data_IF_891884883412
#
_entry.id   IF_891884883412
#
_cell.length_a   1.000
_cell.length_b   1.000
_cell.length_c   1.000
_cell.angle_alpha   90.00
_cell.angle_beta   90.00
_cell.angle_gamma   90.00
#
_symmetry.space_group_name_H-M   'P 1'
#
loop_
_entity.id
_entity.type
_entity.pdbx_description
1 polymer ?
#
# COMPACT_ATOMS: atom_id res chain seq x y z
N UNK A 1 66.03 -46.55 -33.43
CA UNK A 1 65.04 -46.33 -34.43
C UNK A 1 64.94 -45.22 -35.27
N UNK A 2 65.57 -44.62 -35.69
CA UNK A 2 65.75 -44.46 -37.33
C UNK A 2 64.22 -44.36 -38.07
N UNK A 3 64.28 -43.03 -38.42
CA UNK A 3 64.92 -42.41 -39.82
C UNK A 3 64.12 -41.59 -40.67
N UNK A 4 64.22 -40.79 -41.27
CA UNK A 4 64.12 -40.20 -42.79
C UNK A 4 62.82 -39.87 -42.57
N UNK A 5 62.54 -38.64 -43.06
CA UNK A 5 62.37 -37.81 -44.78
C UNK A 5 61.43 -38.64 -45.98
N UNK A 6 60.62 -37.91 -46.81
CA UNK A 6 60.26 -37.77 -47.90
C UNK A 6 59.18 -37.01 -48.61
N UNK A 7 59.70 -35.84 -49.07
CA UNK A 7 58.64 -35.37 -50.16
C UNK A 7 58.63 -36.02 -51.74
N UNK A 8 57.77 -36.29 -52.66
CA UNK A 8 57.36 -34.77 -53.41
C UNK A 8 55.79 -34.99 -54.14
N UNK A 9 55.82 -34.21 -54.92
CA UNK A 9 54.99 -34.09 -56.42
C UNK A 9 53.65 -33.62 -56.19
N UNK A 10 53.63 -32.67 -56.70
CA UNK A 10 52.22 -32.11 -57.67
C UNK A 10 51.93 -32.85 -59.18
N UNK A 11 50.43 -33.07 -59.29
CA UNK A 11 50.47 -32.62 -60.56
C UNK A 11 49.08 -31.56 -60.62
N UNK A 12 49.74 -30.89 -61.95
CA UNK A 12 48.15 -29.89 -62.48
C UNK A 12 47.50 -30.90 -63.23
N UNK A 13 45.64 -29.84 -62.90
CA UNK A 13 44.67 -30.18 -64.86
C UNK A 13 43.43 -29.29 -64.10
N UNK A 14 42.69 -28.94 -64.99
CA UNK A 14 42.42 -27.17 -65.30
C UNK A 14 40.87 -26.86 -64.93
N UNK A 15 40.93 -25.51 -65.34
CA UNK A 15 40.35 -24.29 -65.77
C UNK A 15 39.00 -25.10 -65.87
N UNK A 16 37.96 -23.96 -64.53
CA UNK A 16 36.33 -23.59 -65.77
C UNK A 16 36.06 -22.87 -64.97
N UNK A 17 35.79 -21.67 -65.89
CA UNK A 17 35.91 -20.05 -65.82
C UNK A 17 34.05 -20.33 -65.90
N UNK A 18 33.05 -19.85 -64.76
CA UNK A 18 32.15 -19.60 -64.63
C UNK A 18 31.63 -17.94 -63.93
N UNK A 19 31.67 -16.78 -64.98
CA UNK A 19 31.37 -15.58 -64.86
C UNK A 19 29.96 -16.01 -64.64
N UNK A 20 29.31 -15.14 -63.49
CA UNK A 20 28.12 -14.82 -63.26
C UNK A 20 28.14 -13.26 -62.69
N UNK A 21 27.65 -12.37 -63.66
CA UNK A 21 27.67 -11.22 -63.26
C UNK A 21 26.32 -10.73 -62.40
N UNK A 22 26.12 -10.47 -61.14
CA UNK A 22 24.78 -9.81 -60.91
C UNK A 22 25.50 -8.82 -60.08
N UNK A 23 24.81 -7.75 -60.50
CA UNK A 23 24.46 -6.47 -60.30
C UNK A 23 23.59 -6.19 -59.11
N UNK A 24 23.95 -5.64 -57.80
CA UNK A 24 23.04 -5.23 -56.75
C UNK A 24 23.34 -4.51 -55.68
N UNK A 25 22.32 -3.34 -55.87
CA UNK A 25 22.51 -2.19 -55.43
C UNK A 25 23.36 -2.22 -54.22
N UNK A 26 24.47 -1.26 -53.55
CA UNK A 26 25.12 -0.73 -52.55
C UNK A 26 23.24 0.10 -51.79
N UNK A 27 22.28 -0.44 -50.98
CA UNK A 27 21.38 -0.13 -49.80
C UNK A 27 22.51 -0.48 -48.31
N UNK A 28 22.46 1.40 -47.94
CA UNK A 28 23.11 0.98 -46.24
C UNK A 28 21.79 0.40 -45.87
N UNK A 29 22.09 -0.84 -45.10
CA UNK A 29 20.86 -1.21 -44.06
C UNK A 29 21.14 -0.30 -43.24
N UNK A 30 21.34 0.48 -42.84
CA UNK A 30 21.12 0.52 -41.34
C UNK A 30 20.28 -0.67 -40.94
N UNK A 31 20.93 -1.52 -39.53
CA UNK A 31 20.08 -2.52 -39.30
C UNK A 31 18.89 -1.56 -38.32
N UNK A 32 18.09 -2.47 -38.39
CA UNK A 32 16.90 -1.81 -37.20
C UNK A 32 17.54 -1.45 -35.65
N UNK A 33 17.31 -0.62 -35.47
CA UNK A 33 17.86 -0.61 -34.18
C UNK A 33 16.38 -0.75 -33.45
N UNK A 34 16.36 -2.31 -33.25
CA UNK A 34 15.01 -2.07 -32.11
C UNK A 34 15.04 -1.72 -30.22
N UNK A 35 14.90 -0.44 -30.42
CA UNK A 35 14.96 0.44 -29.47
C UNK A 35 13.64 -0.38 -28.40
N UNK A 36 14.41 -0.95 -27.56
CA UNK A 36 12.90 -1.51 -26.91
C UNK A 36 11.99 -0.77 -26.88
N UNK A 37 10.71 -0.25 -26.99
CA UNK A 37 9.47 0.56 -26.76
C UNK A 37 10.05 1.36 -25.37
N UNK A 38 9.28 2.52 -25.24
CA UNK A 38 9.67 3.41 -24.22
C UNK A 38 8.78 2.86 -22.99
N UNK A 39 9.27 2.74 -21.70
CA UNK A 39 8.31 2.51 -20.85
C UNK A 39 7.91 3.70 -19.31
N UNK A 40 8.50 4.48 -20.10
CA UNK A 40 7.48 5.90 -19.46
C UNK A 40 7.71 6.84 -20.02
N UNK A 41 6.32 7.35 -20.27
CA UNK A 41 5.36 8.74 -20.59
C UNK A 41 6.41 9.82 -20.97
N UNK A 42 5.67 10.91 -21.10
CA UNK A 42 6.42 12.44 -21.53
C UNK A 42 6.81 12.85 -20.30
N UNK A 43 5.85 12.63 -19.05
CA UNK A 43 5.42 12.68 -17.54
C UNK A 43 6.71 11.52 -16.72
N UNK A 44 7.04 10.85 -17.63
CA UNK A 44 8.32 9.70 -16.48
C UNK A 44 7.24 9.02 -15.71
N UNK A 45 5.77 8.69 -15.81
CA UNK A 45 4.99 7.99 -15.55
C UNK A 45 5.00 6.75 -16.18
N UNK A 46 4.84 5.34 -15.57
CA UNK A 46 4.58 3.97 -16.47
C UNK A 46 3.49 3.89 -17.50
N UNK A 47 4.03 3.82 -18.57
CA UNK A 47 2.98 3.91 -19.46
C UNK A 47 1.83 2.72 -19.25
N UNK A 48 2.86 1.37 -19.08
CA UNK A 48 1.92 0.32 -18.63
C UNK A 48 2.54 -0.12 -16.78
N UNK A 49 1.44 0.49 -16.28
CA UNK A 49 1.88 -0.31 -14.71
C UNK A 49 1.86 -1.25 -14.44
N UNK A 50 2.84 -1.61 -13.67
CA UNK A 50 2.95 -3.46 -13.30
C UNK A 50 2.21 -3.55 -12.87
N UNK A 51 1.55 -4.78 -12.83
CA UNK A 51 0.30 -5.39 -12.90
C UNK A 51 0.80 -6.70 -11.45
N UNK A 52 0.43 -6.42 -10.63
CA UNK A 52 -0.06 -7.80 -9.32
C UNK A 52 -0.76 -8.21 -9.51
N UNK A 53 -0.88 -9.69 -9.94
CA UNK A 53 -1.89 -10.86 -9.31
C UNK A 53 -1.67 -11.55 -8.24
N UNK A 54 -2.86 -11.43 -7.31
CA UNK A 54 -2.88 -11.84 -6.27
C UNK A 54 -2.67 -13.89 -6.69
N UNK A 55 -1.95 -14.12 -6.03
CA UNK A 55 -1.56 -15.73 -5.79
C UNK A 55 -2.61 -15.88 -4.49
N UNK A 56 -3.76 -16.36 -4.94
CA UNK A 56 -4.51 -16.80 -3.69
C UNK A 56 -4.33 -18.27 -3.10
N UNK A 57 -4.05 -19.46 -3.96
CA UNK A 57 -3.76 -20.82 -4.00
C UNK A 57 -3.09 -20.65 -2.52
N UNK A 58 -2.81 -20.43 -1.24
CA UNK A 58 -2.17 -20.99 -0.11
C UNK A 58 -2.76 -19.93 0.87
N UNK A 59 -3.89 -19.03 0.63
CA UNK A 59 -4.86 -17.87 1.72
C UNK A 59 -5.34 -18.84 2.05
N UNK A 60 -5.44 -19.08 3.13
CA UNK A 60 -6.02 -20.05 4.35
C UNK A 60 -6.38 -19.45 5.64
N UNK A 61 -7.72 -19.10 6.21
CA UNK A 61 -7.91 -18.70 7.48
C UNK A 61 -7.48 -19.58 8.79
N UNK A 62 -7.45 -18.61 9.21
CA UNK A 62 -6.97 -19.15 10.49
C UNK A 62 -8.73 -19.60 11.05
N UNK A 63 -8.55 -21.12 12.43
CA UNK A 63 -9.45 -21.52 12.94
C UNK A 63 -10.25 -20.40 13.28
N UNK A 64 -9.76 -19.73 13.26
CA UNK A 64 -10.56 -18.27 14.50
C UNK A 64 -11.03 -17.37 13.94
N UNK A 65 -10.82 -17.39 12.37
CA UNK A 65 -11.06 -15.88 11.92
C UNK A 65 -12.90 -15.82 11.73
N UNK A 66 -13.59 -15.10 11.49
CA UNK A 66 -14.59 -14.89 11.29
C UNK A 66 -14.72 -15.20 9.55
N UNK A 67 -15.77 -15.84 9.06
CA UNK A 67 -15.72 -16.14 7.46
C UNK A 67 -17.53 -16.23 7.26
N UNK A 68 -18.19 -14.74 7.45
CA UNK A 68 -19.49 -14.90 6.77
C UNK A 68 -19.97 -15.51 5.28
N UNK A 69 -18.73 -15.06 4.11
CA UNK A 69 -19.09 -15.45 3.24
C UNK A 69 -18.91 -17.13 3.02
N UNK A 70 -18.43 -17.95 3.96
CA UNK A 70 -18.12 -19.09 4.11
C UNK A 70 -19.58 -19.78 4.67
N UNK A 71 -20.53 -20.12 4.17
CA UNK A 71 -21.85 -20.64 4.80
C UNK A 71 -22.30 -19.91 5.87
N UNK A 72 -22.43 -18.52 5.85
CA UNK A 72 -22.89 -17.45 6.67
C UNK A 72 -22.31 -17.79 8.17
N UNK A 73 -21.22 -18.16 7.97
CA UNK A 73 -20.34 -18.24 9.44
C UNK A 73 -20.55 -19.57 10.30
N UNK A 74 -21.40 -20.42 9.71
CA UNK A 74 -22.19 -21.67 10.58
C UNK A 74 -20.90 -22.91 10.43
N UNK A 75 -20.30 -22.56 9.73
CA UNK A 75 -18.72 -23.31 10.30
C UNK A 75 -17.42 -22.98 10.68
N UNK A 76 -17.46 -21.76 11.32
CA UNK A 76 -16.35 -21.12 11.75
C UNK A 76 -16.40 -21.23 13.21
N UNK A 77 -15.90 -20.39 14.21
CA UNK A 77 -15.73 -20.61 15.82
C UNK A 77 -16.20 -19.56 16.20
N UNK A 78 -17.50 -19.00 15.60
CA UNK A 78 -18.08 -17.63 15.70
C UNK A 78 -19.53 -18.23 16.41
N UNK A 79 -20.19 -17.53 17.16
CA UNK A 79 -21.55 -17.28 18.03
C UNK A 79 -22.53 -16.56 16.75
N UNK A 80 -23.47 -17.24 16.36
CA UNK A 80 -24.54 -16.88 15.25
C UNK A 80 -25.02 -15.09 15.79
N UNK A 81 -24.49 -14.06 14.88
CA UNK A 81 -24.86 -12.79 14.95
C UNK A 81 -25.24 -11.80 13.84
N UNK A 82 -25.28 -11.06 14.18
CA UNK A 82 -26.35 -10.00 12.92
C UNK A 82 -25.15 -9.67 11.45
N UNK A 83 -24.23 -10.00 11.81
CA UNK A 83 -23.34 -10.33 10.81
C UNK A 83 -22.89 -11.43 9.74
N UNK A 84 -24.02 -12.23 9.99
CA UNK A 84 -23.46 -13.65 8.75
C UNK A 84 -23.92 -13.67 8.04
N UNK A 85 -25.06 -12.03 7.41
CA UNK A 85 -25.62 -12.24 6.75
C UNK A 85 -25.59 -11.38 5.61
N UNK A 86 -23.50 -11.09 5.87
CA UNK A 86 -22.66 -10.53 4.89
C UNK A 86 -22.60 -9.33 4.99
N UNK A 87 -23.26 -8.55 5.58
CA UNK A 87 -23.58 -6.92 5.40
C UNK A 87 -23.41 -6.59 7.04
N UNK A 88 -22.79 -4.90 6.48
CA UNK A 88 -22.44 -4.42 7.98
C UNK A 88 -23.45 -3.66 8.37
N UNK A 89 -24.49 -3.83 9.17
CA UNK A 89 -25.04 -3.02 10.18
C UNK A 89 -24.79 -2.57 11.35
N UNK A 90 -25.32 -0.81 10.47
CA UNK A 90 -25.06 0.27 11.51
C UNK A 90 -25.43 0.80 12.97
N UNK A 91 -24.78 0.84 13.80
CA UNK A 91 -25.16 1.07 15.22
C UNK A 91 -26.27 2.34 14.89
N UNK A 92 -25.44 3.66 14.31
CA UNK A 92 -26.05 4.92 14.01
C UNK A 92 -26.25 5.05 13.12
N UNK A 93 -27.01 5.76 12.37
CA UNK A 93 -27.94 6.89 11.52
C UNK A 93 -26.30 7.59 10.79
N UNK A 94 -25.63 8.14 11.75
CA UNK A 94 -24.82 9.52 11.56
C UNK A 94 -23.87 8.92 11.73
N UNK A 95 -22.74 8.88 10.51
CA UNK A 95 -21.19 8.49 10.68
C UNK A 95 -20.24 9.51 10.52
N UNK A 96 -19.68 10.25 11.59
CA UNK A 96 -18.94 11.23 10.51
C UNK A 96 -17.91 10.72 9.67
N UNK A 97 -17.22 9.96 10.39
CA UNK A 97 -15.92 9.18 9.91
C UNK A 97 -16.34 9.16 8.26
N UNK A 98 -16.99 9.52 7.45
CA UNK A 98 -17.47 8.92 6.20
C UNK A 98 -17.23 9.86 5.70
N UNK A 99 -17.42 11.13 5.99
CA UNK A 99 -16.65 12.64 5.84
C UNK A 99 -15.63 12.86 5.86
N UNK A 100 -14.92 11.76 6.40
CA UNK A 100 -13.35 12.22 6.19
C UNK A 100 -12.97 11.04 5.48
N UNK A 101 -13.51 10.02 4.85
CA UNK A 101 -13.34 8.98 4.02
C UNK A 101 -13.25 9.88 2.77
N UNK A 102 -14.58 10.41 2.23
CA UNK A 102 -14.85 11.55 1.26
C UNK A 102 -13.35 12.57 1.20
N UNK A 103 -13.36 13.62 2.18
CA UNK A 103 -12.28 14.03 2.55
C UNK A 103 -10.65 13.67 1.72
N UNK A 104 -10.85 12.41 2.09
CA UNK A 104 -9.47 12.06 1.26
C UNK A 104 -9.55 11.51 -0.27
N UNK A 105 -11.00 11.16 -0.50
CA UNK A 105 -10.96 10.71 -1.95
C UNK A 105 -10.71 12.02 -2.31
N UNK A 106 -11.14 13.01 -2.39
CA UNK A 106 -11.07 14.01 -2.41
C UNK A 106 -10.11 14.90 -2.85
N UNK A 107 -8.90 14.67 -1.76
CA UNK A 107 -7.86 15.52 -2.04
C UNK A 107 -6.91 14.18 -3.31
N UNK A 108 -7.25 13.08 -2.85
CA UNK A 108 -6.51 11.74 -3.89
C UNK A 108 -6.76 12.34 -5.36
N UNK A 109 -8.00 12.67 -5.50
CA UNK A 109 -8.35 13.16 -7.31
C UNK A 109 -7.75 14.68 -7.11
N UNK A 110 -7.27 15.48 -6.16
CA UNK A 110 -6.73 16.40 -6.47
C UNK A 110 -5.20 16.54 -6.82
N UNK A 111 -4.72 15.77 -5.87
CA UNK A 111 -3.07 15.63 -5.92
C UNK A 111 -2.77 13.80 -6.54
N UNK A 112 -3.07 13.22 -6.57
CA UNK A 112 -1.94 12.12 -6.87
C UNK A 112 -3.03 10.94 -7.96
N UNK A 113 -4.55 10.79 -7.85
CA UNK A 113 -5.15 10.00 -8.80
C UNK A 113 -5.24 10.63 -10.36
N UNK A 114 -5.33 11.82 -10.64
CA UNK A 114 -5.08 12.42 -12.18
C UNK A 114 -3.62 12.25 -13.06
N UNK A 115 -3.81 11.83 -14.32
CA UNK A 115 -2.73 11.53 -14.75
C UNK A 115 -1.80 12.85 -15.23
N UNK A 116 -2.35 14.32 -14.74
CA UNK A 116 -1.40 15.36 -14.80
C UNK A 116 -0.84 16.15 -13.40
N UNK A 117 0.14 16.45 -13.33
CA UNK A 117 0.90 17.10 -12.77
C UNK A 117 -0.21 17.74 -11.81
N UNK A 118 -0.02 17.78 -10.17
CA UNK A 118 -0.87 18.74 -9.41
C UNK A 118 -0.62 20.34 -9.51
N UNK A 119 -1.49 20.52 -9.06
CA UNK A 119 -0.87 22.40 -9.54
C UNK A 119 -1.10 23.28 -7.98
N UNK A 120 -0.56 24.28 -8.15
CA UNK A 120 -0.54 25.06 -6.40
C UNK A 120 -2.02 25.29 -5.82
N UNK A 121 -2.89 25.24 -7.16
CA UNK A 121 -4.27 25.48 -6.63
C UNK A 121 -5.09 24.28 -5.79
N UNK A 122 -4.52 23.05 -6.97
CA UNK A 122 -4.59 21.35 -6.50
C UNK A 122 -4.51 21.50 -4.67
N UNK A 123 -2.98 21.59 -4.68
CA UNK A 123 -2.61 21.89 -3.03
C UNK A 123 -3.34 22.59 -2.08
N UNK A 124 -3.77 23.30 -2.78
CA UNK A 124 -4.53 24.64 -1.77
C UNK A 124 -5.89 23.85 -1.84
N UNK A 125 -6.84 23.41 -2.36
CA UNK A 125 -8.11 23.26 -2.43
C UNK A 125 -7.70 21.51 -1.70
N UNK A 126 -6.95 20.64 -1.81
CA UNK A 126 -6.59 19.63 -1.03
C UNK A 126 -6.52 20.17 0.57
N UNK A 127 -5.78 21.29 0.63
CA UNK A 127 -4.98 21.70 2.22
C UNK A 127 -6.88 22.25 2.73
N UNK A 128 -7.53 23.04 2.27
CA UNK A 128 -8.46 23.46 2.62
C UNK A 128 -9.22 22.26 3.43
N UNK A 129 -9.77 21.04 2.43
CA UNK A 129 -10.35 19.61 2.47
C UNK A 129 -9.77 19.15 3.88
N UNK A 130 -8.82 19.17 3.34
CA UNK A 130 -7.65 18.37 5.09
C UNK A 130 -8.37 18.96 6.20
N UNK A 131 -8.43 20.73 6.43
CA UNK A 131 -8.36 21.17 7.63
C UNK A 131 -9.43 22.03 8.23
N UNK A 132 -10.84 21.31 7.23
CA UNK A 132 -12.12 21.58 7.54
C UNK A 132 -12.25 20.81 8.79
N UNK A 133 -13.13 21.58 9.87
CA UNK A 133 -13.87 21.89 11.12
C UNK A 133 -14.21 20.25 11.93
N UNK A 134 -13.64 19.40 12.88
CA UNK A 134 -13.62 17.95 12.94
C UNK A 134 -13.84 16.94 11.83
N UNK A 135 -12.73 17.50 10.29
CA UNK A 135 -12.23 16.68 9.52
C UNK A 135 -11.26 15.62 9.80
N UNK A 136 -10.01 15.61 8.44
CA UNK A 136 -9.13 14.52 8.71
C UNK A 136 -7.74 14.95 9.60
N UNK A 137 -7.83 16.55 9.02
CA UNK A 137 -6.62 16.87 9.99
C UNK A 137 -6.49 17.19 11.48
N UNK A 138 -7.78 17.22 12.02
CA UNK A 138 -8.04 17.40 13.43
C UNK A 138 -8.17 15.73 13.69
N UNK A 139 -8.55 15.00 12.97
CA UNK A 139 -8.38 13.53 13.83
C UNK A 139 -6.76 12.93 13.79
N UNK A 140 -6.07 13.56 12.50
CA UNK A 140 -4.17 13.36 12.39
C UNK A 140 -3.69 13.37 13.93
N UNK A 141 -4.02 14.90 13.92
CA UNK A 141 -3.47 15.54 15.22
C UNK A 141 -3.47 14.64 16.36
N UNK A 142 -4.42 13.86 16.75
CA UNK A 142 -5.12 12.92 17.84
C UNK A 142 -4.86 11.60 17.33
N UNK A 143 -3.99 10.53 16.20
CA UNK A 143 -4.19 9.30 16.09
C UNK A 143 -3.29 8.80 17.02
N UNK A 144 -3.50 7.63 17.50
CA UNK A 144 -2.57 7.16 18.06
C UNK A 144 -2.39 5.54 17.19
N UNK A 145 -1.51 4.78 17.42
CA UNK A 145 -0.99 3.84 17.24
C UNK A 145 -0.88 2.39 18.39
N UNK A 146 -2.28 2.07 18.88
CA UNK A 146 -2.68 0.91 19.70
C UNK A 146 -1.68 0.10 19.95
N UNK A 147 -0.45 -0.36 19.00
CA UNK A 147 0.35 -1.62 18.98
C UNK A 147 1.34 -1.07 19.83
N UNK A 148 1.86 0.08 19.94
CA UNK A 148 2.47 0.48 20.95
C UNK A 148 1.94 0.62 22.43
N UNK A 149 2.87 0.51 23.65
CA UNK A 149 2.46 0.91 25.07
C UNK A 149 1.69 2.29 24.91
N UNK A 150 0.53 2.16 25.90
CA UNK A 150 -0.03 3.76 25.86
C UNK A 150 1.02 4.86 26.22
N UNK A 151 0.63 5.95 25.76
CA UNK A 151 1.40 7.17 26.52
C UNK A 151 0.60 7.23 27.74
N UNK A 152 1.34 8.10 28.68
CA UNK A 152 0.91 8.32 30.20
C UNK A 152 -0.01 9.43 29.90
N UNK A 153 -0.49 10.26 28.79
CA UNK A 153 -1.86 11.11 28.71
C UNK A 153 -2.12 11.25 27.27
N UNK A 154 -3.33 11.56 27.01
CA UNK A 154 -3.39 11.82 24.83
C UNK A 154 -2.76 12.45 24.49
N UNK A 155 -2.34 12.00 23.28
CA UNK A 155 -1.46 12.51 22.37
C UNK A 155 -1.13 13.59 21.78
N UNK A 156 -2.58 14.52 21.92
CA UNK A 156 -2.82 16.18 21.71
C UNK A 156 -2.91 16.49 22.98
N UNK A 157 -2.32 16.23 24.47
CA UNK A 157 -2.64 16.79 25.41
C UNK A 157 -1.39 18.18 25.53
N UNK A 158 -0.12 18.07 25.11
CA UNK A 158 1.10 18.66 25.17
C UNK A 158 2.12 18.15 24.14
N UNK A 159 3.15 18.65 23.69
CA UNK A 159 3.86 18.75 22.71
C UNK A 159 4.98 17.88 23.21
N UNK A 160 4.96 17.45 24.52
CA UNK A 160 6.19 16.57 25.11
C UNK A 160 5.80 15.06 24.70
N UNK A 161 4.35 14.82 25.02
CA UNK A 161 4.02 13.23 24.85
C UNK A 161 4.35 12.68 23.76
N UNK A 162 3.71 13.46 21.96
CA UNK A 162 4.36 13.00 20.96
C UNK A 162 6.04 13.03 21.08
N UNK A 163 6.48 13.89 21.63
CA UNK A 163 8.26 13.65 21.20
C UNK A 163 8.87 12.31 22.27
N UNK A 164 8.33 11.98 23.13
CA UNK A 164 8.34 11.02 24.26
C UNK A 164 7.91 9.97 23.63
N UNK A 165 7.11 9.85 22.92
CA UNK A 165 6.43 8.58 22.75
C UNK A 165 5.89 8.33 20.71
N UNK A 166 6.63 8.61 20.39
CA UNK A 166 6.61 8.95 18.98
C UNK A 166 6.16 7.96 18.27
N UNK A 167 6.12 6.28 18.50
CA UNK A 167 5.64 5.35 17.87
C UNK A 167 4.21 5.31 18.00
N UNK A 168 3.58 5.71 19.20
CA UNK A 168 2.43 5.78 19.95
C UNK A 168 1.42 6.87 19.72
N UNK A 169 2.39 7.60 19.20
CA UNK A 169 1.64 9.36 19.12
C UNK A 169 1.97 9.53 17.85
N UNK A 170 1.82 8.15 16.21
CA UNK A 170 1.98 8.51 15.68
C UNK A 170 1.75 9.70 14.76
N UNK A 171 0.27 9.96 14.94
CA UNK A 171 -0.06 10.86 13.98
C UNK A 171 0.39 12.48 14.25
N UNK A 172 0.43 13.13 15.97
CA UNK A 172 0.74 14.28 16.17
C UNK A 172 2.24 13.94 15.83
N UNK A 173 3.56 13.37 16.19
CA UNK A 173 4.42 12.84 16.10
C UNK A 173 5.02 12.62 14.45
N UNK A 174 4.32 11.96 13.70
CA UNK A 174 5.08 11.73 12.32
C UNK A 174 4.40 12.21 11.56
N UNK A 175 2.78 11.88 11.35
CA UNK A 175 2.34 12.18 10.13
C UNK A 175 1.90 13.85 10.12
N UNK A 176 1.41 14.11 11.14
CA UNK A 176 0.82 15.61 11.06
C UNK A 176 2.22 16.74 10.32
N UNK A 177 3.76 16.31 11.08
CA UNK A 177 4.60 17.28 10.57
C UNK A 177 4.33 17.21 8.98
N UNK A 178 4.68 15.85 8.69
CA UNK A 178 5.37 15.35 7.17
C UNK A 178 3.56 16.15 6.31
N UNK A 179 2.72 15.89 6.90
CA UNK A 179 1.39 16.11 6.13
C UNK A 179 1.63 18.27 5.56
N UNK A 180 1.60 18.45 6.83
CA UNK A 180 1.73 20.11 6.98
C UNK A 180 3.16 20.50 5.89
N UNK A 181 4.12 20.08 6.28
CA UNK A 181 5.10 20.64 5.51
C UNK A 181 5.28 20.05 3.73
N UNK A 182 4.46 19.06 3.74
CA UNK A 182 4.18 18.82 1.82
C UNK A 182 3.02 19.20 1.36
N UNK A 183 1.58 19.87 2.00
CA UNK A 183 1.02 20.83 1.69
C UNK A 183 1.88 22.08 1.35
N UNK A 184 2.69 23.17 2.37
CA UNK A 184 3.11 24.17 1.96
C UNK A 184 4.33 24.15 1.14
N UNK A 185 4.60 23.26 0.96
CA UNK A 185 6.04 23.23 -0.11
C UNK A 185 5.28 22.68 -1.29
N UNK A 186 4.14 21.78 -1.79
CA UNK A 186 3.14 21.82 -3.23
C UNK A 186 2.29 22.93 -3.11
N UNK A 187 1.96 23.51 -1.96
CA UNK A 187 1.31 25.16 -2.60
C UNK A 187 2.74 26.35 -3.04
N UNK A 188 4.04 25.91 -2.67
CA UNK A 188 4.80 26.64 -3.39
C UNK A 188 5.30 26.45 -4.32
N UNK A 189 4.50 25.41 -5.63
CA UNK A 189 4.98 24.67 -6.35
C UNK A 189 6.48 23.73 -6.33
N UNK A 190 6.78 23.73 -5.08
CA UNK A 190 7.92 22.85 -5.52
C UNK A 190 7.90 21.25 -5.07
N UNK A 191 8.30 20.19 -5.82
CA UNK A 191 8.27 19.26 -6.35
C UNK A 191 6.97 18.31 -6.08
N UNK A 192 5.89 19.17 -7.27
CA UNK A 192 4.66 18.46 -6.88
C UNK A 192 4.05 17.35 -6.68
N UNK A 193 4.82 16.27 -7.31
CA UNK A 193 4.11 14.94 -7.23
C UNK A 193 5.19 14.08 -5.35
N UNK A 194 6.34 14.50 -5.62
CA UNK A 194 6.66 14.52 -4.02
C UNK A 194 6.02 14.69 -2.97
N UNK A 195 5.40 15.71 -2.98
CA UNK A 195 4.76 16.18 -2.30
C UNK A 195 3.61 15.81 -1.99
N UNK A 196 2.89 15.51 -3.05
CA UNK A 196 1.81 14.70 -3.02
C UNK A 196 1.26 13.32 -2.80
N UNK A 197 2.54 12.52 -2.96
CA UNK A 197 3.21 11.12 -2.34
C UNK A 197 3.64 11.09 -0.98
N UNK A 198 4.07 12.04 -0.41
CA UNK A 198 4.13 12.13 1.15
C UNK A 198 2.72 11.96 1.87
N UNK A 199 1.63 13.19 1.36
CA UNK A 199 0.21 13.20 1.81
C UNK A 199 -0.19 12.07 1.48
N UNK A 200 -0.11 10.91 0.30
CA UNK A 200 -0.91 10.03 0.20
C UNK A 200 -0.16 8.65 1.06
N UNK A 201 0.54 8.73 0.96
CA UNK A 201 1.52 7.63 2.06
C UNK A 201 1.05 7.94 3.12
N UNK A 202 1.01 9.29 4.07
CA UNK A 202 0.63 9.50 5.39
C UNK A 202 -0.32 9.13 5.77
N UNK A 203 -1.64 9.75 4.54
CA UNK A 203 -2.73 9.39 4.54
C UNK A 203 -3.64 7.82 4.82
N UNK A 204 -2.56 7.09 4.03
CA UNK A 204 -2.99 5.90 3.82
C UNK A 204 -2.40 5.05 5.11
N UNK A 205 -1.22 5.78 5.77
CA UNK A 205 -0.60 5.35 7.16
C UNK A 205 -2.53 5.19 8.22
N UNK A 206 -2.46 6.72 8.23
CA UNK A 206 -3.66 7.25 8.81
C UNK A 206 -4.67 6.44 9.12
N UNK A 207 -5.16 5.74 8.00
CA UNK A 207 -6.25 4.96 7.14
C UNK A 207 -6.37 3.58 7.67
N UNK A 208 -4.54 3.36 8.17
CA UNK A 208 -4.52 1.42 8.66
C UNK A 208 -4.69 1.86 9.90
N UNK A 209 -3.97 2.89 10.59
CA UNK A 209 -4.02 2.63 12.09
C UNK A 209 -5.47 3.22 13.10
N UNK A 210 -6.22 3.95 12.14
CA UNK A 210 -7.78 4.61 12.31
C UNK A 210 -8.88 3.33 12.80
N UNK A 211 -8.86 2.21 12.27
CA UNK A 211 -9.67 1.08 12.40
C UNK A 211 -9.71 0.32 13.58
N UNK A 212 -8.60 0.54 13.83
CA UNK A 212 -7.87 -0.65 14.68
C UNK A 212 -8.57 0.35 16.39
N UNK A 213 -7.60 1.94 16.33
CA UNK A 213 -8.04 2.18 17.57
C UNK A 213 -9.22 2.39 17.67
N UNK A 214 -10.18 2.86 16.75
CA UNK A 214 -12.00 2.73 16.73
C UNK A 214 -12.07 1.29 17.45
N UNK A 215 -11.70 0.36 16.97
CA UNK A 215 -12.17 -1.21 17.19
C UNK A 215 -11.79 -0.81 18.75
N UNK A 216 -10.75 -0.55 19.50
CA UNK A 216 -10.13 -0.70 20.91
C UNK A 216 -11.04 0.61 21.83
N UNK A 217 -11.37 1.50 21.33
CA UNK A 217 -12.35 2.50 21.68
C UNK A 217 -13.84 2.56 21.84
N UNK A 218 -14.21 1.24 20.62
CA UNK A 218 -15.53 0.77 20.62
C UNK A 218 -16.37 0.15 21.85
N UNK A 219 -14.84 -0.34 22.92
CA UNK A 219 -15.75 -1.07 24.09
C UNK A 219 -16.06 -0.11 24.93
N UNK A 220 -15.95 1.30 24.61
CA UNK A 220 -17.01 1.88 25.86
C UNK A 220 -18.08 3.13 24.91
N UNK A 221 -17.47 3.17 23.50
CA UNK A 221 -18.38 4.17 22.88
C UNK A 221 -18.46 3.12 21.32
N UNK A 222 -20.25 2.68 21.09
CA UNK A 222 -20.30 2.26 20.36
C UNK A 222 -20.33 2.68 18.65
N UNK A 223 -20.64 4.01 18.45
CA UNK A 223 -20.34 4.99 17.55
C UNK A 223 -18.86 4.36 16.81
N UNK A 224 -17.91 4.11 17.50
CA UNK A 224 -16.47 3.83 17.25
C UNK A 224 -16.41 2.54 16.59
N UNK A 225 -17.31 1.40 16.54
CA UNK A 225 -17.42 0.46 15.97
C UNK A 225 -18.04 0.69 14.29
N UNK A 226 -18.98 1.35 14.08
CA UNK A 226 -19.34 2.47 12.92
C UNK A 226 -17.97 3.32 12.55
N UNK A 227 -17.57 3.64 13.15
CA UNK A 227 -16.21 4.74 12.39
C UNK A 227 -14.81 3.55 12.09
N UNK A 228 -14.98 2.76 12.95
CA UNK A 228 -13.61 1.30 12.35
C UNK A 228 -14.15 0.97 10.94
N UNK A 229 -15.89 0.84 11.08
CA UNK A 229 -15.73 0.22 9.99
C UNK A 229 -15.93 1.78 8.39
N UNK A 230 -16.04 2.29 8.75
CA UNK A 230 -15.86 3.33 7.77
C UNK A 230 -14.67 3.94 7.22
N UNK A 231 -13.84 3.82 8.20
CA UNK A 231 -12.25 4.40 7.94
C UNK A 231 -11.92 3.45 7.14
N UNK A 232 -12.35 1.42 7.23
CA UNK A 232 -11.45 1.52 5.90
C UNK A 232 -12.49 0.87 4.46
N UNK A 233 -13.64 0.63 4.66
CA UNK A 233 -14.78 0.75 3.64
C UNK A 233 -15.25 2.39 2.95
N UNK A 234 -15.11 3.35 3.79
CA UNK A 234 -15.97 4.65 3.71
C UNK A 234 -17.21 4.98 3.46
N UNK A 235 -17.98 3.58 4.53
CA UNK A 235 -19.05 3.49 4.86
C UNK A 235 -19.89 3.17 3.79
N UNK A 236 -19.11 2.52 2.76
CA UNK A 236 -20.07 1.99 1.71
C UNK A 236 -20.45 0.10 1.89
N UNK A 237 -21.24 -0.31 1.42
CA UNK A 237 -20.99 -1.53 0.81
C UNK A 237 -19.53 -2.51 0.56
N UNK A 238 -19.15 -3.50 0.08
CA UNK A 238 -18.41 -4.24 0.04
C UNK A 238 -17.95 -4.23 -1.80
N UNK A 239 -18.87 -4.27 -2.35
CA UNK A 239 -18.82 -4.00 -3.88
C UNK A 239 -18.60 -2.38 -3.87
N UNK A 240 -18.70 -1.65 -3.01
CA UNK A 240 -18.47 -0.22 -3.14
C UNK A 240 -17.10 0.82 -2.79
N UNK A 241 -16.20 -0.07 -2.47
CA UNK A 241 -14.98 0.30 -1.77
C UNK A 241 -14.41 1.93 -2.30
N UNK A 242 -14.13 2.12 -1.12
CA UNK A 242 -14.02 3.83 -1.74
C UNK A 242 -12.84 3.85 -0.45
N UNK A 243 -11.88 5.14 -0.51
CA UNK A 243 -10.62 5.48 0.50
C UNK A 243 -9.41 4.23 0.46
N UNK A 244 -9.19 3.64 1.86
CA UNK A 244 -8.22 2.61 1.64
C UNK A 244 -8.72 1.13 1.10
N UNK A 245 -9.56 0.94 0.81
CA UNK A 245 -10.49 0.06 0.78
C UNK A 245 -10.36 -0.10 -0.79
N UNK A 246 -10.56 1.15 -1.75
CA UNK A 246 -10.60 0.71 -3.12
C UNK A 246 -8.97 0.58 -3.51
N UNK A 247 -7.79 0.97 -2.71
CA UNK A 247 -6.53 0.29 -2.97
C UNK A 247 -6.28 -0.83 -3.04
N UNK A 248 -6.82 -1.54 -1.81
CA UNK A 248 -6.79 -2.92 -1.06
C UNK A 248 -7.52 -3.74 -2.57
N UNK A 249 -8.42 -3.25 -2.85
CA UNK A 249 -9.63 -3.77 -4.03
C UNK A 249 -9.05 -3.60 -5.02
N UNK A 250 -8.61 -2.68 -5.61
CA UNK A 250 -7.81 -2.89 -6.78
C UNK A 250 -6.72 -3.59 -7.03
N UNK A 251 -5.81 -3.95 -6.42
CA UNK A 251 -4.79 -4.84 -6.08
C UNK A 251 -4.65 -6.12 -5.77
N UNK A 252 -5.66 -6.09 -4.87
CA UNK A 252 -5.29 -7.53 -4.30
C UNK A 252 -7.21 -8.00 -3.51
N UNK A 253 -8.64 -8.34 -4.73
CA UNK A 253 -9.64 -8.17 -3.79
C UNK A 253 -9.74 -9.67 -3.15
N UNK A 254 -8.73 -10.54 -3.08
CA UNK A 254 -9.10 -11.47 -2.08
C UNK A 254 -9.00 -10.63 -0.58
N UNK A 255 -7.70 -9.70 -0.66
CA UNK A 255 -7.37 -9.28 0.59
C UNK A 255 -8.62 -8.27 1.15
N UNK A 256 -9.00 -7.81 0.06
CA UNK A 256 -10.44 -6.69 0.48
C UNK A 256 -11.14 -7.31 1.16
N UNK A 257 -11.48 -8.67 0.32
CA UNK A 257 -12.74 -9.48 0.89
C UNK A 257 -12.43 -9.96 2.78
N UNK A 258 -11.11 -10.36 2.73
CA UNK A 258 -10.83 -10.62 4.40
C UNK A 258 -10.73 -9.39 4.99
N UNK A 259 -10.67 -8.44 5.14
CA UNK A 259 -10.21 -7.15 5.21
C UNK A 259 -11.90 -6.85 5.71
N UNK A 260 -13.33 -6.59 4.84
CA UNK A 260 -14.30 -6.38 5.34
C UNK A 260 -14.90 -7.74 5.99
N UNK A 261 -14.68 -8.93 5.66
CA UNK A 261 -15.11 -10.02 6.63
C UNK A 261 -14.58 -9.45 8.11
N UNK A 262 -13.03 -9.01 8.56
CA UNK A 262 -12.76 -8.84 9.55
C UNK A 262 -13.67 -7.87 10.35
N UNK A 263 -13.66 -6.75 9.21
CA UNK A 263 -14.66 -5.87 9.70
C UNK A 263 -15.86 -5.86 9.78
N UNK A 264 -16.67 -6.96 9.66
CA UNK A 264 -17.66 -8.07 9.86
C UNK A 264 -17.58 -8.33 11.34
N UNK A 265 -16.19 -8.84 11.50
CA UNK A 265 -16.16 -9.83 12.87
C UNK A 265 -16.39 -8.71 13.92
N UNK A 266 -15.81 -7.80 13.75
CA UNK A 266 -15.91 -6.39 14.73
C UNK A 266 -17.49 -6.61 14.82
N UNK A 267 -17.98 -6.41 14.29
CA UNK A 267 -19.80 -5.61 14.35
C UNK A 267 -20.45 -7.12 14.92
N UNK A 268 -19.52 -8.49 14.50
CA UNK A 268 -20.25 -9.32 15.37
C UNK A 268 -20.28 -9.60 16.41
N UNK A 269 -18.82 -9.10 17.33
CA UNK A 269 -18.29 -9.32 18.72
C UNK A 269 -18.97 -8.26 19.53
N UNK A 270 -19.26 -7.04 18.68
CA UNK A 270 -20.44 -5.89 19.11
C UNK A 270 -22.01 -6.39 19.23
N UNK A 271 -22.19 -7.23 18.47
CA UNK A 271 -23.52 -7.87 18.64
C UNK A 271 -24.05 -9.03 19.85
N UNK A 272 -22.56 -9.70 20.05
CA UNK A 272 -23.10 -10.66 20.84
C UNK A 272 -22.45 -10.30 22.29
N UNK A 273 -21.87 -9.13 22.53
CA UNK A 273 -21.14 -8.22 23.78
C UNK A 273 -21.91 -7.04 23.96
N UNK A 274 -22.87 -6.83 24.40
CA UNK A 274 -23.74 -5.67 24.25
C UNK A 274 -23.53 -5.20 25.15
N UNK A 275 -22.63 -5.17 26.55
CA UNK A 275 -22.30 -4.64 27.53
C UNK A 275 -21.57 -3.31 27.43
N UNK A 276 -21.80 -2.41 28.05
CA UNK A 276 -20.80 -0.88 27.85
C UNK A 276 -20.33 -0.50 29.64
N UNK A 277 -19.22 -0.86 29.75
CA UNK A 277 -18.16 -1.18 29.00
C UNK A 277 -18.38 -2.12 28.28
N UNK A 278 -18.05 -3.04 27.06
CA UNK A 278 -17.68 -4.21 26.39
C UNK A 278 -16.86 -5.17 27.82
N UNK A 279 -17.14 -6.46 27.77
CA UNK A 279 -17.06 -7.56 28.21
C UNK A 279 -16.02 -8.31 27.93
N UNK A 280 -16.51 -9.23 26.64
CA UNK A 280 -15.90 -10.19 26.32
C UNK A 280 -15.03 -9.55 24.58
N UNK A 281 -13.37 -9.04 25.84
CA UNK A 281 -12.35 -8.67 24.93
C UNK A 281 -11.77 -9.55 24.85
N UNK A 282 -11.79 -10.90 24.72
CA UNK A 282 -11.22 -11.89 24.00
C UNK A 282 -11.66 -11.35 22.33
N UNK A 283 -12.91 -11.91 22.74
CA UNK A 283 -13.77 -12.02 21.29
C UNK A 283 -13.46 -10.66 20.43
N UNK A 284 -13.14 -9.60 20.67
CA UNK A 284 -13.24 -7.91 20.46
C UNK A 284 -11.36 -8.74 19.82
N UNK A 285 -10.08 -8.70 20.78
CA UNK A 285 -8.84 -8.94 20.10
C UNK A 285 -8.70 -10.08 19.50
N UNK A 286 -9.59 -10.64 19.03
CA UNK A 286 -10.01 -11.88 18.01
C UNK A 286 -10.46 -11.18 16.69
N UNK A 287 -11.51 -10.44 16.34
CA UNK A 287 -11.51 -9.68 15.45
C UNK A 287 -10.90 -8.77 14.99
N UNK A 288 -10.21 -7.47 15.80
CA UNK A 288 -8.94 -6.64 15.81
C UNK A 288 -7.87 -7.30 15.41
N UNK A 289 -7.47 -8.75 15.66
CA UNK A 289 -6.47 -9.33 15.22
C UNK A 289 -6.46 -10.03 13.65
N UNK A 290 -7.89 -10.11 13.72
CA UNK A 290 -8.33 -10.47 11.79
C UNK A 290 -8.41 -9.22 11.18
N UNK A 291 -8.55 -8.18 11.73
CA UNK A 291 -8.60 -7.23 10.55
C UNK A 291 -7.21 -6.18 10.71
N UNK A 292 -6.38 -6.39 11.57
CA UNK A 292 -5.13 -6.18 11.26
C UNK A 292 -4.14 -6.55 10.34
N UNK A 293 -3.94 -7.89 10.52
CA UNK A 293 -3.61 -8.80 9.44
C UNK A 293 -3.70 -8.46 8.22
N UNK A 294 -5.75 -8.37 7.84
CA UNK A 294 -5.81 -8.46 6.69
C UNK A 294 -5.52 -6.79 5.85
N UNK A 295 -5.31 -6.09 7.18
CA UNK A 295 -5.11 -4.34 6.73
C UNK A 295 -3.39 -4.41 6.19
N UNK A 296 -3.02 -5.13 7.13
CA UNK A 296 -1.34 -5.00 6.80
C UNK A 296 -0.89 -5.68 6.03
N UNK A 297 -1.74 -6.55 5.14
CA UNK A 297 -1.25 -6.99 3.83
C UNK A 297 -1.76 -6.34 2.61
N UNK A 298 -3.04 -5.48 3.15
CA UNK A 298 -3.49 -4.70 2.27
C UNK A 298 -2.62 -3.32 1.88
N UNK A 299 -2.21 -2.88 3.52
CA UNK A 299 -0.80 -1.91 2.80
C UNK A 299 0.50 -2.67 2.05
N UNK A 300 1.15 -4.22 2.60
CA UNK A 300 1.74 -4.45 2.12
C UNK A 300 1.80 -4.36 0.43
N UNK A 301 0.30 -4.93 -0.42
CA UNK A 301 0.12 -5.11 -1.53
C UNK A 301 0.39 -3.50 -2.43
N UNK A 302 0.13 -2.73 -1.78
CA UNK A 302 0.11 -1.20 -1.79
C UNK A 302 1.76 -1.43 -2.16
N UNK A 303 2.35 -0.97 -1.06
CA UNK A 303 3.78 -0.49 -1.12
C UNK A 303 4.88 -1.50 -1.75
N UNK A 304 4.06 -3.03 -2.31
CA UNK A 304 4.63 -3.84 -2.86
C UNK A 304 4.37 -3.12 -4.79
N UNK A 305 3.47 -2.84 -4.93
CA UNK A 305 3.16 -1.90 -6.36
C UNK A 305 4.05 -0.64 -6.29
N UNK A 306 4.09 0.15 -5.03
CA UNK A 306 5.16 1.16 -5.29
C UNK A 306 6.65 1.12 -5.66
N UNK A 307 7.14 -0.31 -5.20
CA UNK A 307 8.11 -0.84 -5.36
C UNK A 307 8.63 -0.83 -6.98
N UNK A 308 7.33 -2.16 -7.37
CA UNK A 308 7.31 -2.19 -9.09
C UNK A 308 7.31 -1.07 -9.91
N UNK A 309 6.91 0.25 -9.54
CA UNK A 309 6.56 0.80 -9.92
C UNK A 309 7.80 1.85 -10.69
N UNK A 310 9.02 1.42 -9.16
CA UNK A 310 10.41 2.21 -9.39
C UNK A 310 10.88 1.79 -10.96
N UNK A 311 10.62 0.85 -11.33
CA UNK A 311 11.01 0.17 -12.23
C UNK A 311 10.84 0.82 -14.10
N UNK A 312 9.46 1.45 -14.18
CA UNK A 312 9.27 2.21 -15.29
C UNK A 312 8.74 3.87 -14.92
N UNK A 313 8.90 4.21 -14.00
CA UNK A 313 8.92 5.53 -13.41
C UNK A 313 10.22 6.55 -13.75
N UNK A 314 10.41 7.51 -14.36
CA UNK A 314 11.98 8.53 -14.18
C UNK A 314 11.66 10.08 -13.70
N UNK A 315 12.89 10.35 -13.34
CA UNK A 315 12.77 11.62 -13.09
C UNK A 315 11.88 11.91 -11.61
N UNK A 316 10.90 12.91 -11.44
CA UNK A 316 10.35 13.56 -10.15
C UNK A 316 8.83 12.25 -10.14
N UNK A 317 8.76 11.34 -10.64
CA UNK A 317 7.47 10.30 -10.82
C UNK A 317 8.24 9.53 -10.15
N UNK A 318 9.51 9.06 -10.14
CA UNK A 318 9.87 7.80 -9.53
C UNK A 318 10.47 8.87 -8.09
N UNK A 319 10.98 9.46 -8.09
CA UNK A 319 11.50 9.97 -7.15
C UNK A 319 10.13 10.61 -6.14
N UNK A 320 8.76 10.50 -6.23
CA UNK A 320 7.66 10.68 -5.80
C UNK A 320 7.17 9.35 -5.03
N UNK A 321 7.26 7.87 -6.38
CA UNK A 321 7.07 6.66 -5.65
C UNK A 321 8.11 6.21 -4.76
N UNK A 322 9.27 7.08 -5.04
CA UNK A 322 10.31 6.45 -3.95
C UNK A 322 10.33 7.21 -2.13
N UNK A 323 9.33 8.66 -2.40
CA UNK A 323 9.36 9.35 -1.11
C UNK A 323 7.92 8.97 -0.56
N UNK A 324 6.73 8.25 -1.54
CA UNK A 324 6.24 7.32 -0.34
C UNK A 324 6.59 6.56 -0.26
N UNK A 325 7.20 5.32 -0.69
CA UNK A 325 7.96 4.13 0.25
C UNK A 325 8.66 4.47 0.86
N UNK A 326 9.19 5.71 1.58
CA UNK A 326 9.97 5.96 2.44
C UNK A 326 9.20 6.34 3.70
N UNK A 327 7.83 6.93 3.80
CA UNK A 327 6.79 7.00 4.81
C UNK A 327 6.37 5.82 5.06
N UNK A 328 5.73 4.56 3.77
CA UNK A 328 4.72 3.54 4.14
C UNK A 328 5.64 2.79 4.86
N UNK A 329 6.70 2.40 3.95
CA UNK A 329 7.68 1.22 4.86
C UNK A 329 8.01 0.68 6.20
N UNK A 330 8.53 2.31 6.82
CA UNK A 330 8.20 2.39 8.80
C UNK A 330 7.07 1.99 8.83
N UNK A 331 5.72 2.05 8.69
CA UNK A 331 4.30 1.51 9.31
C UNK A 331 4.59 0.28 9.77
N UNK A 332 5.47 -0.80 8.57
CA UNK A 332 5.31 -2.25 8.47
C UNK A 332 6.71 -3.00 9.68
N UNK A 333 7.29 -2.20 10.05
CA UNK A 333 8.40 -2.31 10.78
C UNK A 333 8.07 -3.22 11.62
N UNK A 334 7.45 -3.19 12.48
CA UNK A 334 7.44 -3.42 13.80
C UNK A 334 6.71 -4.68 12.76
N UNK A 335 5.95 -4.94 12.43
CA UNK A 335 4.95 -6.47 12.52
C UNK A 335 6.42 -7.33 11.62
N UNK A 336 7.57 -6.61 10.70
CA UNK A 336 8.19 -7.06 9.82
C UNK A 336 9.13 -7.71 10.51
N UNK A 337 9.63 -6.97 11.58
CA UNK A 337 10.67 -7.63 12.75
C UNK A 337 10.25 -8.80 13.52
N UNK A 338 8.84 -8.79 13.80
CA UNK A 338 8.42 -9.71 14.82
C UNK A 338 8.33 -11.04 13.80
N UNK A 339 8.25 -10.50 12.71
CA UNK A 339 8.26 -11.99 11.58
C UNK A 339 9.57 -12.19 11.38
N UNK A 340 9.90 -11.54 10.64
CA UNK A 340 11.64 -11.78 10.43
C UNK A 340 12.45 -10.59 9.80
N UNK A 341 13.43 -10.51 10.60
CA UNK A 341 14.15 -9.14 11.08
C UNK A 341 14.87 -9.17 9.84
N UNK A 342 15.80 -10.19 9.12
CA UNK A 342 16.66 -10.47 7.93
C UNK A 342 15.44 -9.42 6.80
N UNK A 343 14.36 -9.88 6.50
CA UNK A 343 13.57 -9.29 5.68
C UNK A 343 13.18 -7.80 5.87
N UNK A 344 12.80 -7.72 7.23
CA UNK A 344 12.57 -6.13 7.68
C UNK A 344 13.81 -5.26 7.66
N UNK A 345 14.85 -5.98 7.91
CA UNK A 345 16.32 -5.05 7.48
C UNK A 345 16.91 -4.70 5.79
N UNK A 346 16.16 -5.67 4.95
CA UNK A 346 16.29 -5.67 3.64
C UNK A 346 15.23 -4.30 3.22
N UNK A 347 13.77 -4.45 3.82
CA UNK A 347 12.86 -3.39 3.49
C UNK A 347 13.63 -1.66 3.73
N UNK A 348 14.03 -1.98 4.90
CA UNK A 348 14.44 -0.92 5.58
C UNK A 348 15.36 -0.38 4.67
N UNK A 349 16.43 -0.70 4.74
CA UNK A 349 17.90 -0.64 3.75
C UNK A 349 17.38 -0.28 2.44
N UNK A 350 16.51 -0.70 1.50
CA UNK A 350 15.93 -0.36 0.36
C UNK A 350 15.84 1.07 0.26
N UNK A 351 14.38 1.29 1.65
CA UNK A 351 14.39 2.37 1.83
C UNK A 351 15.15 3.98 2.18
N UNK A 352 16.37 3.35 2.42
CA UNK A 352 17.31 4.53 3.08
C UNK A 352 18.59 4.56 2.15
N UNK A 353 18.00 4.04 0.81
CA UNK A 353 18.98 4.06 -0.58
C UNK A 353 19.47 5.93 -0.14
N UNK A 354 19.98 6.07 -1.12
CA UNK A 354 20.50 7.79 -1.47
C UNK A 354 19.98 8.20 -2.40
N UNK A 355 19.44 7.51 -3.34
CA UNK A 355 18.64 7.36 -5.32
C UNK A 355 18.06 6.46 -4.86
N UNK A 356 16.79 6.66 -5.63
CA UNK A 356 15.94 5.59 -5.75
C UNK A 356 16.25 4.48 -6.97
N UNK A 357 17.14 4.62 -7.97
CA UNK A 357 17.79 4.24 -8.91
C UNK A 357 18.84 2.74 -7.86
N UNK A 358 19.35 2.83 -7.06
CA UNK A 358 20.22 2.03 -6.02
C UNK A 358 19.03 1.34 -5.35
N UNK A 359 17.71 1.12 -5.29
CA UNK A 359 16.63 0.03 -4.54
C UNK A 359 16.46 -1.21 -5.57
N UNK A 360 17.12 -2.29 -5.03
CA UNK A 360 16.90 -3.64 -5.17
C UNK A 360 15.65 -4.11 -5.07
N UNK A 361 14.83 -3.73 -6.49
CA UNK A 361 13.29 -3.54 -6.26
C UNK A 361 12.99 -5.03 -6.54
N UNK A 362 13.51 -6.47 -6.79
CA UNK A 362 13.03 -7.88 -6.77
C UNK A 362 13.27 -8.33 -5.06
N UNK A 363 14.74 -7.90 -4.67
CA UNK A 363 14.73 -7.94 -3.21
C UNK A 363 13.84 -8.08 -2.25
N UNK A 364 13.63 -6.31 -2.41
CA UNK A 364 12.40 -5.71 -1.50
C UNK A 364 11.12 -6.38 -1.66
N UNK A 365 10.42 -6.74 -3.14
CA UNK A 365 9.15 -7.09 -3.25
C UNK A 365 9.17 -9.39 -2.51
N UNK A 366 10.67 -9.26 -2.78
CA UNK A 366 10.46 -10.95 -2.07
C UNK A 366 10.01 -10.79 -0.51
N UNK A 367 11.36 -9.96 -0.35
CA UNK A 367 10.88 -9.79 1.60
C UNK A 367 9.45 -9.64 1.82
N UNK A 368 9.30 -8.31 1.24
CA UNK A 368 7.28 -8.09 1.87
C UNK A 368 6.57 -9.62 1.00
N UNK A 369 6.75 -10.24 0.49
CA UNK A 369 5.56 -10.59 -0.20
C UNK A 369 5.81 -12.34 0.80
N UNK A 370 6.95 -12.64 1.11
CA UNK A 370 7.42 -13.30 2.37
C UNK A 370 6.90 -13.07 3.46
N UNK A 371 6.83 -12.05 4.31
CA UNK A 371 6.84 -11.19 5.08
C UNK A 371 5.17 -11.17 5.71
N UNK A 372 4.49 -10.63 4.23
CA UNK A 372 2.83 -10.69 4.37
C UNK A 372 2.67 -11.09 3.35
N UNK A 373 2.60 -12.60 3.82
CA UNK A 373 1.58 -13.65 2.75
C UNK A 373 0.10 -12.96 3.38
N UNK A 374 -0.77 -13.89 1.98
CA UNK A 374 -2.14 -13.99 1.91
C UNK A 374 -2.47 -14.09 3.28
N UNK A 375 -3.44 -13.41 3.94
CA UNK A 375 -4.35 -13.95 5.31
C UNK A 375 -5.28 -14.95 4.76
#
# INVERSE_FOLDING_TARGET
MNTSRLKPLYPRFPSLTLVALLCACHGDVTPPTDEPAPITDASGECIDRPKYTEDVSNCTPLATDYQPRVAGSAQDAWAVCISDDNTYHRLYTSISTIGRVAAFDFIADSLWMKTKEPTVEDFTQARLRYTESEGLGSRVERREDIHYPAAPAACNSSASIPADYPERCVGPAKLRPLINESFASGMRGETPRVNAARIEAALLWFLYVSPLSEVTSCTTKDADCDSAWAYYTGGTPRDEAVGLARYVRELAPETHERAYDATLAVRCWRDLDRATPATQLELRDRARSQLDAALLRGMAVIVRQRFQELSCTSGEAREARWAFLKVLVPLMDREARLRDEARADTLEREVQRAHPEEVDIPAAVAALDALFACP
#
